data_IF_940932049467
#
_entry.id   IF_940932049467
#
_cell.length_a   1.000
_cell.length_b   1.000
_cell.length_c   1.000
_cell.angle_alpha   90.00
_cell.angle_beta   90.00
_cell.angle_gamma   90.00
#
_symmetry.space_group_name_H-M   'P 1'
#
loop_
_entity.id
_entity.type
_entity.pdbx_description
1 polymer ?
#
# COMPACT_ATOMS: atom_id res chain seq x y z
N UNK A 1 -21.87 -3.10 -1.36
CA UNK A 1 -22.25 -3.93 -0.48
C UNK A 1 -24.19 -3.03 -0.96
N UNK A 2 -24.98 -4.37 -0.64
CA UNK A 2 -26.37 -3.75 -0.49
C UNK A 2 -26.75 -3.59 0.73
N UNK A 3 -27.89 -2.37 1.21
CA UNK A 3 -27.97 -2.30 2.78
C UNK A 3 -28.43 -3.60 3.78
N UNK A 4 -29.11 -4.50 2.96
CA UNK A 4 -28.83 -5.86 3.81
C UNK A 4 -28.01 -6.26 4.16
N UNK A 5 -26.86 -6.64 3.43
CA UNK A 5 -25.47 -7.34 3.56
C UNK A 5 -24.78 -6.32 4.34
N UNK A 6 -24.57 -5.13 4.81
CA UNK A 6 -24.45 -4.28 5.66
C UNK A 6 -24.85 -4.30 6.88
N UNK A 7 -26.45 -4.54 7.10
CA UNK A 7 -27.03 -4.92 8.60
C UNK A 7 -26.41 -6.30 8.63
N UNK A 8 -26.47 -7.46 8.45
CA UNK A 8 -26.29 -7.87 8.78
C UNK A 8 -24.69 -8.07 8.97
N UNK A 9 -23.90 -7.67 8.64
CA UNK A 9 -22.08 -7.91 8.72
C UNK A 9 -22.37 -7.12 10.51
N UNK A 10 -22.68 -5.98 10.47
CA UNK A 10 -22.93 -5.24 11.87
C UNK A 10 -23.25 -5.99 12.72
N UNK A 11 -24.39 -6.96 12.91
CA UNK A 11 -25.57 -7.84 13.29
C UNK A 11 -24.67 -8.60 13.75
N UNK A 12 -23.61 -9.64 12.71
CA UNK A 12 -22.29 -10.23 13.21
C UNK A 12 -21.60 -10.29 13.80
N UNK A 13 -21.29 -8.54 13.55
CA UNK A 13 -19.96 -7.94 14.44
C UNK A 13 -20.89 -7.47 15.85
N UNK A 14 -21.67 -7.60 16.32
CA UNK A 14 -22.06 -7.12 17.35
C UNK A 14 -22.53 -5.82 17.61
N UNK A 15 -22.44 -4.81 16.08
CA UNK A 15 -22.36 -3.21 16.36
C UNK A 15 -21.07 -2.58 17.19
N UNK A 16 -20.00 -3.56 16.97
CA UNK A 16 -18.62 -3.19 17.35
C UNK A 16 -18.28 -2.28 16.22
N UNK A 17 -18.16 -2.63 15.36
CA UNK A 17 -17.54 -1.58 13.72
C UNK A 17 -18.26 -2.27 12.59
N UNK A 18 -18.54 -1.17 11.45
CA UNK A 18 -19.30 -1.38 10.01
C UNK A 18 -18.11 -1.76 9.53
N UNK A 19 -18.66 -2.50 8.63
CA UNK A 19 -17.77 -2.76 7.34
C UNK A 19 -17.13 -1.88 6.58
N UNK A 20 -17.33 -0.36 6.90
CA UNK A 20 -16.60 0.45 5.95
C UNK A 20 -15.59 0.94 6.76
N UNK A 21 -15.79 0.60 8.11
CA UNK A 21 -14.48 0.48 9.36
C UNK A 21 -13.07 -0.15 9.04
N UNK A 22 -13.63 -1.40 8.98
CA UNK A 22 -13.38 -2.47 9.10
C UNK A 22 -11.97 -2.42 7.12
N UNK A 23 -12.91 -2.07 6.01
CA UNK A 23 -12.52 -2.03 5.01
C UNK A 23 -10.72 -0.61 4.87
N UNK A 24 -11.65 0.07 5.38
CA UNK A 24 -10.67 1.47 5.56
C UNK A 24 -9.40 0.62 6.11
N UNK A 25 -9.32 0.01 7.98
CA UNK A 25 -8.61 -0.30 8.13
C UNK A 25 -7.77 -1.17 7.82
N UNK A 26 -8.20 -1.79 6.57
CA UNK A 26 -7.28 -3.40 6.22
C UNK A 26 -6.80 -2.31 5.21
N UNK A 27 -6.95 -1.38 4.69
CA UNK A 27 -6.42 -0.84 2.91
C UNK A 27 -5.37 0.07 4.04
N UNK A 28 -5.29 0.56 4.94
CA UNK A 28 -4.40 1.54 5.93
C UNK A 28 -3.53 0.55 6.01
N UNK A 29 -2.96 -0.50 6.59
CA UNK A 29 -2.45 -1.13 7.03
C UNK A 29 -1.87 -1.76 5.79
N UNK A 30 -2.52 -2.34 5.01
CA UNK A 30 -1.73 -2.78 3.17
C UNK A 30 -1.48 -1.91 3.03
N UNK A 31 -1.82 -0.29 2.64
CA UNK A 31 -1.13 0.73 2.00
C UNK A 31 0.30 1.24 2.59
N UNK A 32 0.31 1.31 4.19
CA UNK A 32 1.76 1.48 5.20
C UNK A 32 2.27 0.37 4.56
N UNK A 33 2.21 -1.15 4.60
CA UNK A 33 3.46 -1.79 5.06
C UNK A 33 3.93 -1.88 3.24
N UNK A 34 3.20 -1.57 2.07
CA UNK A 34 3.65 -1.56 0.21
C UNK A 34 4.35 -0.24 0.69
N UNK A 35 3.88 0.97 1.53
CA UNK A 35 4.54 2.26 0.87
C UNK A 35 5.96 2.11 1.91
N UNK A 36 6.33 1.12 2.78
CA UNK A 36 7.72 0.78 3.51
C UNK A 36 8.36 0.13 2.88
N UNK A 37 7.65 -0.77 2.52
CA UNK A 37 8.31 -1.70 1.54
C UNK A 37 8.79 -0.70 0.30
N UNK A 38 8.40 -0.02 -0.63
CA UNK A 38 8.85 0.65 -1.68
C UNK A 38 10.34 1.62 -0.94
N UNK A 39 9.68 1.83 0.10
CA UNK A 39 10.75 3.03 0.84
C UNK A 39 12.26 2.48 1.16
N UNK A 40 12.23 1.11 1.29
CA UNK A 40 13.33 0.26 1.63
C UNK A 40 13.62 -0.25 0.25
N UNK A 41 13.15 -0.35 -0.48
CA UNK A 41 13.47 -0.61 -1.99
C UNK A 41 14.15 0.67 -2.49
N UNK A 42 14.28 1.74 -2.24
CA UNK A 42 14.97 2.82 -2.64
C UNK A 42 16.16 2.95 -1.64
N UNK A 43 16.05 2.54 -0.49
CA UNK A 43 16.88 2.75 0.67
C UNK A 43 18.22 2.01 0.24
N UNK A 44 17.67 0.96 -0.07
CA UNK A 44 19.05 -0.68 -0.59
C UNK A 44 19.28 0.13 -1.82
N UNK A 45 18.44 0.51 -3.03
CA UNK A 45 19.14 1.24 -4.03
C UNK A 45 20.05 1.74 -3.68
N UNK A 46 20.03 2.90 -3.18
CA UNK A 46 21.43 3.81 -2.70
C UNK A 46 22.72 3.50 -2.38
N UNK A 47 22.48 2.06 -1.41
CA UNK A 47 22.95 1.37 -0.69
C UNK A 47 23.98 0.67 -1.68
N UNK A 48 23.71 0.23 -2.43
CA UNK A 48 23.59 -1.01 -3.74
C UNK A 48 24.64 0.09 -4.81
N UNK A 49 24.41 1.27 -4.31
CA UNK A 49 24.51 2.47 -5.47
C UNK A 49 25.98 2.73 -4.88
N UNK A 50 26.37 3.16 -3.39
CA UNK A 50 27.20 3.47 -3.22
C UNK A 50 28.36 2.56 -2.75
N UNK A 51 28.11 1.68 -2.98
CA UNK A 51 28.78 0.21 -2.72
C UNK A 51 29.33 -0.74 -4.18
N UNK A 52 28.92 0.50 -5.43
CA UNK A 52 29.36 0.09 -6.92
C UNK A 52 28.69 -0.86 -6.96
N UNK A 53 27.69 -1.37 -6.85
CA UNK A 53 27.35 -2.86 -7.16
C UNK A 53 26.10 -3.00 -8.22
N UNK A 54 25.35 -1.47 -7.93
CA UNK A 54 24.34 -1.19 -9.76
C UNK A 54 24.94 0.27 -9.90
N UNK A 55 24.45 0.66 -10.99
CA UNK A 55 25.06 1.90 -11.68
C UNK A 55 23.65 3.35 -11.59
N UNK A 56 24.20 4.46 -11.44
CA UNK A 56 23.34 5.17 -10.70
C UNK A 56 22.01 4.87 -12.07
N UNK A 57 21.93 4.56 -13.12
CA UNK A 57 20.53 4.58 -13.82
C UNK A 57 19.92 3.42 -13.52
N UNK A 58 20.53 1.91 -12.68
CA UNK A 58 19.44 1.18 -12.46
C UNK A 58 18.83 1.47 -10.89
N UNK A 59 19.65 2.38 -10.13
CA UNK A 59 19.26 2.79 -8.93
C UNK A 59 17.89 3.96 -9.48
N UNK A 60 17.70 4.89 -10.52
CA UNK A 60 16.72 5.68 -10.66
C UNK A 60 15.85 4.73 -11.21
N UNK A 61 15.74 3.83 -12.17
CA UNK A 61 14.94 2.56 -12.82
C UNK A 61 14.14 1.89 -11.37
N UNK A 62 15.09 1.91 -10.37
CA UNK A 62 13.87 1.75 -9.13
C UNK A 62 13.61 2.56 -8.49
N UNK A 63 13.67 3.67 -8.33
CA UNK A 63 12.81 4.65 -8.14
C UNK A 63 11.19 5.08 -8.87
N UNK A 64 11.63 4.84 -10.08
CA UNK A 64 10.46 5.49 -11.29
C UNK A 64 9.76 3.72 -10.97
N UNK A 65 10.12 2.41 -10.74
CA UNK A 65 8.93 2.10 -10.60
C UNK A 65 8.68 1.85 -9.55
N UNK A 66 9.26 2.06 -8.03
CA UNK A 66 8.34 2.60 -6.85
C UNK A 66 7.69 3.24 -6.88
N UNK A 67 7.75 4.55 -7.61
CA UNK A 67 6.49 5.62 -7.87
C UNK A 67 5.04 5.06 -8.60
N UNK A 68 5.74 4.15 -9.65
CA UNK A 68 4.82 3.70 -10.61
C UNK A 68 3.96 2.54 -9.41
N UNK A 69 4.15 1.64 -8.51
CA UNK A 69 3.83 1.19 -7.75
C UNK A 69 2.56 1.99 -6.81
N UNK A 70 3.52 3.36 -6.09
CA UNK A 70 2.56 4.13 -5.49
C UNK A 70 1.50 4.80 -6.08
N UNK A 71 1.54 4.93 -7.38
CA UNK A 71 0.44 5.64 -8.77
C UNK A 71 -0.81 4.57 -8.62
N UNK A 72 -0.63 3.43 -8.82
CA UNK A 72 -1.39 2.53 -8.84
C UNK A 72 -2.38 2.09 -7.29
N UNK A 73 -1.52 2.08 -6.44
CA UNK A 73 -1.78 1.87 -5.20
C UNK A 73 -3.02 3.39 -4.91
N UNK A 74 -2.38 4.25 -5.23
CA UNK A 74 -3.06 5.39 -4.89
C UNK A 74 -4.53 5.39 -5.78
N UNK A 75 -4.71 5.13 -7.10
CA UNK A 75 -6.04 4.64 -8.11
C UNK A 75 -6.99 3.57 -7.13
N UNK A 76 -6.31 2.93 -6.64
CA UNK A 76 -7.04 1.17 -5.74
C UNK A 76 -7.63 1.94 -4.49
N UNK A 77 -6.87 2.94 -4.03
CA UNK A 77 -7.61 3.54 -2.47
C UNK A 77 -8.73 4.69 -3.10
N UNK A 78 -8.38 4.95 -3.63
CA UNK A 78 -9.34 5.93 -3.99
C UNK A 78 -10.66 5.85 -5.01
N UNK A 79 -10.86 5.15 -5.71
CA UNK A 79 -11.78 4.59 -6.37
C UNK A 79 -12.13 3.01 -5.66
#
# INVERSE_FOLDING_TARGET
MNAAQSAAFEEGTGDFFTAAELLWTIQAIGTTAVFLYVAWLCYRAYDDYGAEVITAKDMIIVWFRGVFVMMVLLYLLVN
#
